data_IF_657508788215
#
_entry.id   IF_657508788215
#
_cell.length_a   1.000
_cell.length_b   1.000
_cell.length_c   1.000
_cell.angle_alpha   90.00
_cell.angle_beta   90.00
_cell.angle_gamma   90.00
#
_symmetry.space_group_name_H-M   'P 1'
#
loop_
_entity.id
_entity.type
_entity.pdbx_description
1 polymer ?
#
# COMPACT_ATOMS: atom_id res chain seq x y z
N UNK A 1 11.65 3.34 -1.68
CA UNK A 1 11.62 3.83 -3.17
C UNK A 1 10.29 3.30 -3.61
N UNK A 2 10.31 1.34 -3.90
CA UNK A 2 9.44 1.08 -4.65
C UNK A 2 7.78 1.63 -3.73
N UNK A 3 7.02 1.42 -3.09
CA UNK A 3 6.09 2.09 -2.17
C UNK A 3 5.55 3.30 -2.70
N UNK A 4 6.65 4.70 -2.74
CA UNK A 4 5.67 5.67 -3.42
C UNK A 4 5.67 5.72 -4.86
N UNK A 5 6.53 4.78 -5.58
CA UNK A 5 5.89 4.98 -7.06
C UNK A 5 5.08 4.21 -6.96
N UNK A 6 4.53 3.06 -6.07
CA UNK A 6 3.02 2.60 -6.24
C UNK A 6 1.99 3.58 -5.87
N UNK A 7 2.16 4.15 -4.82
CA UNK A 7 1.50 5.34 -4.19
C UNK A 7 0.78 6.65 -5.32
N UNK A 8 2.02 6.51 -5.80
CA UNK A 8 2.05 8.29 -6.67
C UNK A 8 1.39 7.65 -8.01
N UNK A 9 1.79 6.40 -8.83
CA UNK A 9 0.56 5.75 -9.41
C UNK A 9 -0.72 5.57 -9.76
N UNK A 10 -1.01 4.68 -8.19
CA UNK A 10 -2.22 4.89 -7.46
C UNK A 10 -2.87 5.96 -7.66
N UNK A 11 -2.56 6.99 -6.94
CA UNK A 11 -3.45 8.47 -6.80
C UNK A 11 -3.99 8.93 -7.86
N UNK A 12 -2.43 8.46 -9.16
CA UNK A 12 -3.08 9.15 -10.62
C UNK A 12 -3.91 8.65 -10.90
N UNK A 13 -4.02 7.02 -10.89
CA UNK A 13 -5.21 6.35 -12.09
C UNK A 13 -6.23 6.58 -11.42
N UNK A 14 -6.55 6.84 -9.90
CA UNK A 14 -7.90 7.11 -9.31
C UNK A 14 -8.20 8.64 -8.99
N UNK A 15 -7.62 9.59 -10.09
CA UNK A 15 -7.36 10.72 -10.21
C UNK A 15 -8.33 11.78 -8.58
N UNK A 16 -7.01 11.02 -8.20
CA UNK A 16 -7.34 11.83 -6.40
C UNK A 16 -8.16 11.48 -5.71
N UNK A 17 -9.48 10.30 -6.46
CA UNK A 17 -9.96 10.40 -5.33
C UNK A 17 -10.25 8.30 -4.92
N UNK A 18 -10.78 7.74 -3.75
CA UNK A 18 -11.82 6.95 -3.59
C UNK A 18 -11.30 5.87 -2.40
N UNK A 19 -11.30 4.54 -2.58
CA UNK A 19 -11.26 3.63 -1.29
C UNK A 19 -10.25 2.59 -1.44
N UNK A 20 -9.11 2.49 -0.75
CA UNK A 20 -8.12 1.50 -0.92
C UNK A 20 -8.32 0.12 0.02
N UNK A 21 -7.86 -1.06 -0.42
CA UNK A 21 -7.62 -1.47 0.59
C UNK A 21 -5.75 -1.68 0.32
N UNK A 22 -4.95 -1.92 1.12
CA UNK A 22 -3.28 -1.88 1.06
C UNK A 22 -3.65 -3.57 0.96
N UNK A 23 -3.14 -4.21 0.86
CA UNK A 23 -2.08 -5.84 0.68
C UNK A 23 -0.64 -5.84 0.81
N UNK A 24 -0.55 -5.89 2.17
CA UNK A 24 1.07 -5.99 2.44
C UNK A 24 1.79 -7.29 2.46
N UNK A 25 3.43 -7.27 2.35
CA UNK A 25 3.79 -8.73 2.24
C UNK A 25 4.09 -8.83 3.68
N UNK A 26 5.00 -9.44 4.07
CA UNK A 26 5.00 -10.62 5.26
C UNK A 26 5.88 -9.09 6.80
N UNK A 27 4.75 -8.78 7.25
CA UNK A 27 5.06 -7.17 8.01
C UNK A 27 6.05 -7.60 9.14
N UNK A 28 6.92 -8.53 9.37
CA UNK A 28 7.80 -8.97 9.97
C UNK A 28 9.15 -8.75 8.91
N UNK A 29 8.95 -8.36 7.77
CA UNK A 29 10.09 -8.01 7.28
C UNK A 29 10.16 -6.25 7.18
N UNK A 30 11.52 -5.86 6.57
CA UNK A 30 11.70 -4.43 6.91
C UNK A 30 11.13 -4.17 5.00
N UNK A 31 11.48 -5.16 4.41
CA UNK A 31 11.20 -4.57 3.00
C UNK A 31 9.59 -4.63 2.75
N UNK A 32 8.89 -5.46 3.61
CA UNK A 32 6.90 -5.07 3.32
C UNK A 32 7.09 -3.36 3.93
N UNK A 33 7.72 -3.36 5.43
CA UNK A 33 7.30 -1.96 6.25
C UNK A 33 7.82 -1.07 5.77
N UNK A 34 9.08 -0.87 4.80
CA UNK A 34 9.40 0.02 3.75
C UNK A 34 8.64 0.39 2.59
N UNK A 35 7.82 -0.46 2.05
CA UNK A 35 6.90 -0.50 1.20
C UNK A 35 5.71 0.32 1.54
N UNK A 36 5.06 -0.22 2.61
CA UNK A 36 4.05 0.18 2.95
C UNK A 36 4.43 1.57 3.50
N UNK A 37 5.55 1.92 4.43
CA UNK A 37 5.99 3.30 4.26
C UNK A 37 5.34 4.56 3.35
N UNK A 38 6.07 3.91 2.75
CA UNK A 38 6.60 4.63 1.38
C UNK A 38 5.24 5.24 0.07
N UNK A 39 4.63 4.24 0.47
CA UNK A 39 2.92 3.88 -0.10
C UNK A 39 2.10 4.81 0.57
N UNK A 40 1.97 4.87 1.63
CA UNK A 40 1.29 5.94 2.79
C UNK A 40 1.51 7.06 2.54
N UNK A 41 3.16 7.20 2.47
CA UNK A 41 3.41 8.60 2.26
C UNK A 41 3.21 9.36 0.69
N UNK A 42 3.30 8.83 -0.12
CA UNK A 42 2.51 9.32 -1.46
C UNK A 42 1.31 9.03 -1.42
N UNK A 43 0.62 8.28 -0.79
CA UNK A 43 -1.37 8.92 -0.78
C UNK A 43 -1.63 9.75 0.25
N UNK A 44 -0.83 10.25 1.13
CA UNK A 44 -1.38 11.22 1.81
C UNK A 44 -1.25 12.52 0.90
N UNK A 45 -0.59 12.82 0.01
CA UNK A 45 -0.65 13.68 -1.09
C UNK A 45 -2.17 13.64 -1.54
N UNK A 46 -2.90 13.07 -1.47
CA UNK A 46 -4.18 12.77 -2.17
C UNK A 46 -5.14 12.86 -0.78
N UNK A 47 -5.75 13.59 -0.34
CA UNK A 47 -6.46 13.71 0.48
C UNK A 47 -8.07 13.05 0.37
N UNK A 48 -8.48 12.68 -0.51
CA UNK A 48 -9.94 12.62 -1.21
C UNK A 48 -9.61 10.54 -1.30
N UNK A 49 -8.45 10.05 -0.73
CA UNK A 49 -7.96 8.94 -1.31
C UNK A 49 -7.84 8.53 0.38
N UNK A 50 -8.85 7.40 0.78
CA UNK A 50 -8.89 6.92 1.98
C UNK A 50 -8.75 5.27 1.96
N UNK A 51 -7.44 5.34 2.63
CA UNK A 51 -6.85 3.53 3.10
C UNK A 51 -7.69 2.86 3.99
N UNK A 52 -8.80 2.24 3.76
CA UNK A 52 -9.97 1.96 4.58
C UNK A 52 -9.14 0.34 5.26
N UNK A 53 -8.63 -0.23 4.71
CA UNK A 53 -7.88 -1.94 5.27
C UNK A 53 -6.75 -1.92 4.75
N UNK A 54 -5.90 -1.98 5.96
CA UNK A 54 -4.64 -2.95 5.62
C UNK A 54 -4.18 -4.53 6.08
N UNK A 55 -3.92 -5.09 5.69
CA UNK A 55 -4.05 -6.64 5.58
C UNK A 55 -2.61 -7.20 4.88
N UNK A 56 -1.65 -8.38 5.83
CA UNK A 56 -1.29 -8.63 5.58
C UNK A 56 -1.30 -9.93 4.18
N UNK A 57 -0.50 -9.99 3.49
CA UNK A 57 -0.86 -11.47 2.57
C UNK A 57 -0.25 -12.78 3.09
N UNK A 58 0.53 -12.65 4.08
CA UNK A 58 1.22 -13.77 5.07
C UNK A 58 1.90 -14.48 4.25
N UNK A 59 2.16 -14.68 2.78
CA UNK A 59 2.49 -15.58 1.94
C UNK A 59 2.93 -17.01 2.47
N UNK A 60 2.05 -17.82 3.31
CA UNK A 60 1.94 -18.71 3.59
C UNK A 60 2.03 -19.76 2.34
N UNK A 61 3.35 -20.41 2.13
CA UNK A 61 2.95 -21.35 0.81
C UNK A 61 2.56 -22.64 1.78
N UNK A 62 2.14 -22.79 2.68
CA UNK A 62 1.47 -23.95 2.90
C UNK A 62 0.25 -23.85 3.22
N UNK A 63 -0.52 -22.88 2.66
CA UNK A 63 -1.95 -22.63 2.47
C UNK A 63 -2.15 -23.16 0.65
N UNK A 64 -2.08 -23.99 0.20
CA UNK A 64 -2.29 -24.48 -1.22
C UNK A 64 -3.93 -25.16 -1.15
#
# INVERSE_FOLDING_TARGET
>A
HAGKIAGDFLGKALNGKGKVVEIMGIMGTNVAQDRSKGFNEAISKYPDIEVIAKQSANFDRAEA
#
